data_IF_763078142729
#
_entry.id   IF_763078142729
#
_cell.length_a   1.000
_cell.length_b   1.000
_cell.length_c   1.000
_cell.angle_alpha   90.00
_cell.angle_beta   90.00
_cell.angle_gamma   90.00
#
_symmetry.space_group_name_H-M   'P 1'
#
loop_
_entity.id
_entity.type
_entity.pdbx_description
1 polymer ?
#
# COMPACT_ATOMS: atom_id res chain seq x y z
N UNK A 1 29.72 9.97 8.13
CA UNK A 1 28.52 11.09 9.16
C UNK A 1 27.30 9.55 8.92
N UNK A 2 27.32 8.85 10.09
CA UNK A 2 25.81 7.53 10.21
C UNK A 2 24.64 8.52 9.78
N UNK A 3 23.79 7.60 8.42
CA UNK A 3 22.54 7.81 7.96
C UNK A 3 21.65 8.03 9.35
N UNK A 4 21.10 8.64 10.13
CA UNK A 4 20.33 8.25 11.32
C UNK A 4 18.87 8.01 11.21
N UNK A 5 18.48 7.20 11.11
CA UNK A 5 17.80 6.09 11.02
C UNK A 5 16.92 6.87 11.55
N UNK A 6 15.54 6.86 11.17
CA UNK A 6 14.47 7.59 11.49
C UNK A 6 13.10 7.16 11.38
N UNK A 7 13.07 6.28 12.80
CA UNK A 7 11.27 5.28 12.93
C UNK A 7 10.48 6.00 12.00
N UNK A 8 10.26 7.17 12.09
CA UNK A 8 9.49 8.35 11.68
C UNK A 8 9.16 8.23 10.45
N UNK A 9 10.35 7.68 9.80
CA UNK A 9 10.50 7.81 7.93
C UNK A 9 9.52 6.52 7.44
N UNK A 10 9.65 5.58 8.45
CA UNK A 10 9.02 4.29 8.16
C UNK A 10 7.71 4.68 8.02
N UNK A 11 7.21 5.43 8.79
CA UNK A 11 5.55 5.28 9.14
C UNK A 11 5.27 6.80 8.28
N UNK A 12 6.23 7.89 7.89
CA UNK A 12 5.84 8.55 6.79
C UNK A 12 5.76 8.37 5.54
N UNK A 13 6.58 7.19 5.34
CA UNK A 13 6.57 6.19 3.91
C UNK A 13 5.58 5.84 3.46
N UNK A 14 4.67 4.52 4.84
CA UNK A 14 3.72 3.83 5.06
C UNK A 14 2.74 4.71 4.83
N UNK A 15 2.41 5.83 5.09
CA UNK A 15 1.23 6.70 4.49
C UNK A 15 1.21 7.33 3.59
N UNK A 16 2.11 7.43 2.83
CA UNK A 16 2.48 8.08 1.39
C UNK A 16 2.06 6.70 0.29
N UNK A 17 2.62 5.75 1.10
CA UNK A 17 1.85 4.36 -0.01
C UNK A 17 0.14 4.43 0.15
N UNK A 18 -0.11 4.66 1.80
CA UNK A 18 -1.65 4.52 1.23
C UNK A 18 -2.20 5.77 0.50
N UNK A 19 -1.81 6.62 0.80
CA UNK A 19 -2.46 7.97 -0.09
C UNK A 19 -2.25 7.71 -1.76
N UNK A 20 -1.19 7.24 -1.89
CA UNK A 20 -0.75 7.35 -3.31
C UNK A 20 -2.23 5.81 -3.74
N UNK A 21 -2.02 4.86 -3.05
CA UNK A 21 -3.01 3.82 -3.37
C UNK A 21 -4.80 4.19 -2.93
N UNK A 22 -4.63 5.35 -2.39
CA UNK A 22 -6.03 6.19 -2.53
C UNK A 22 -6.23 6.44 -3.91
N UNK A 23 -5.37 7.52 -4.04
CA UNK A 23 -6.02 8.12 -5.37
C UNK A 23 -5.32 7.07 -6.48
N UNK A 24 -4.64 6.01 -6.99
CA UNK A 24 -4.78 5.09 -7.60
C UNK A 24 -6.29 4.77 -7.58
N UNK A 25 -7.07 4.21 -6.49
CA UNK A 25 -8.10 3.07 -7.35
C UNK A 25 -9.29 4.11 -6.81
N UNK A 26 -8.95 5.13 -6.45
CA UNK A 26 -10.47 6.56 -6.96
C UNK A 26 -10.13 6.86 -8.13
N UNK A 27 -9.32 6.90 -8.97
CA UNK A 27 -8.93 7.25 -10.36
C UNK A 27 -9.57 6.72 -11.23
N UNK A 28 -8.98 4.69 -10.71
CA UNK A 28 -9.51 3.86 -11.37
C UNK A 28 -11.48 3.30 -11.15
N UNK A 29 -12.01 3.58 -10.13
CA UNK A 29 -12.93 3.27 -10.22
C UNK A 29 -13.81 4.55 -10.86
N UNK A 30 -13.51 6.22 -10.58
CA UNK A 30 -13.44 7.30 -11.46
C UNK A 30 -14.02 6.61 -12.81
N UNK A 31 -13.26 6.07 -13.99
CA UNK A 31 -13.00 5.58 -15.10
C UNK A 31 -13.45 4.46 -15.71
N UNK A 32 -13.46 3.23 -14.40
CA UNK A 32 -14.30 2.13 -14.95
C UNK A 32 -15.96 1.81 -15.76
N UNK A 33 -16.01 1.84 -16.65
CA UNK A 33 -17.84 1.63 -16.94
C UNK A 33 -18.33 0.08 -16.10
N UNK A 34 -17.62 -0.78 -15.55
CA UNK A 34 -17.97 -1.89 -14.86
C UNK A 34 -18.66 -1.44 -13.71
N UNK A 35 -19.67 -2.05 -13.06
CA UNK A 35 -19.80 -1.51 -12.10
C UNK A 35 -19.14 -2.64 -10.75
N UNK A 36 -18.63 -3.85 -10.64
CA UNK A 36 -18.14 -4.46 -10.25
C UNK A 36 -16.75 -4.48 -10.14
N UNK A 37 -16.25 -3.70 -11.34
CA UNK A 37 -14.44 -3.22 -10.73
C UNK A 37 -14.68 -1.73 -9.91
N UNK A 38 -15.58 -1.22 -10.36
CA UNK A 38 -15.83 0.36 -9.47
C UNK A 38 -16.33 0.45 -8.64
N UNK A 39 -17.08 -0.83 -7.70
CA UNK A 39 -17.41 -1.00 -6.74
C UNK A 39 -16.56 -1.14 -5.36
N UNK A 40 -15.61 -2.22 -6.21
CA UNK A 40 -14.54 -3.31 -5.68
C UNK A 40 -13.13 -1.66 -5.69
N UNK A 41 -13.41 -1.16 -6.74
CA UNK A 41 -12.06 0.28 -6.54
C UNK A 41 -12.59 1.15 -5.66
N UNK A 42 -13.76 1.34 -5.25
CA UNK A 42 -13.91 2.59 -4.20
C UNK A 42 -13.75 1.90 -2.67
N UNK A 43 -14.06 0.61 -2.72
CA UNK A 43 -13.68 -0.36 -1.48
C UNK A 43 -12.34 0.07 -1.43
N UNK A 44 -11.13 -0.50 -1.94
CA UNK A 44 -10.16 -0.80 -1.97
C UNK A 44 -9.48 0.90 -1.30
N UNK A 45 -9.85 1.93 -1.98
CA UNK A 45 -9.57 3.72 -2.11
C UNK A 45 -10.09 4.23 -0.10
N UNK A 46 -11.18 3.15 0.16
CA UNK A 46 -11.51 3.72 1.48
C UNK A 46 -11.13 2.65 2.29
N UNK A 47 -10.19 1.55 2.01
CA UNK A 47 -9.19 0.88 2.70
C UNK A 47 -8.31 1.28 3.03
N UNK A 48 -7.75 2.29 2.18
CA UNK A 48 -6.32 2.71 2.17
C UNK A 48 -6.64 3.82 3.05
N UNK A 49 -7.84 4.77 2.86
CA UNK A 49 -8.27 5.80 4.23
C UNK A 49 -7.63 5.22 5.22
N UNK A 50 -8.08 4.27 5.93
CA UNK A 50 -8.66 3.65 6.81
C UNK A 50 -6.90 3.54 7.73
N UNK A 51 -6.06 2.56 6.72
CA UNK A 51 -4.91 2.39 7.06
C UNK A 51 -3.89 3.23 7.13
N UNK A 52 -3.86 4.69 6.36
CA UNK A 52 -3.42 5.81 6.67
C UNK A 52 -3.75 6.46 7.30
N UNK A 53 -5.04 6.36 8.49
CA UNK A 53 -5.40 7.14 9.32
C UNK A 53 -4.15 6.05 11.30
N UNK A 54 -4.61 4.74 10.58
CA UNK A 54 -3.80 3.74 11.48
C UNK A 54 -1.91 4.16 12.17
N UNK A 55 -1.71 4.39 10.69
CA UNK A 55 -0.32 4.47 10.34
C UNK A 55 -0.20 6.21 11.14
N UNK A 56 -0.70 6.99 10.85
CA UNK A 56 -0.20 8.41 11.44
C UNK A 56 -0.88 8.48 13.06
N UNK A 57 -1.86 7.54 13.44
CA UNK A 57 -1.78 7.41 14.78
C UNK A 57 -0.21 6.45 15.39
N UNK A 58 -0.01 5.60 15.17
CA UNK A 58 1.61 4.72 15.15
C UNK A 58 2.68 5.91 15.35
N UNK A 59 2.49 6.72 14.04
CA UNK A 59 3.59 7.64 13.49
C UNK A 59 3.45 8.71 15.48
N UNK A 60 2.05 9.10 15.59
CA UNK A 60 2.00 10.32 16.93
C UNK A 60 2.78 9.42 18.03
N UNK A 61 2.62 8.14 18.20
CA UNK A 61 3.54 7.61 19.36
C UNK A 61 4.66 7.24 19.57
N UNK A 62 5.70 7.35 18.31
CA UNK A 62 6.62 6.95 18.34
C UNK A 62 7.90 8.15 18.37
N UNK A 63 7.58 9.76 19.44
CA UNK A 63 8.44 10.40 19.23
C UNK A 63 9.50 10.30 19.69
N UNK A 64 9.64 9.30 20.91
CA UNK A 64 10.57 9.06 21.97
C UNK A 64 11.03 7.71 21.55
N UNK A 65 11.01 6.94 20.75
CA UNK A 65 11.57 5.48 20.50
C UNK A 65 12.92 5.41 19.69
N UNK A 66 13.76 5.22 20.24
CA UNK A 66 14.92 4.87 19.53
C UNK A 66 14.85 3.36 19.30
N UNK A 67 15.19 3.01 17.75
CA UNK A 67 14.95 1.53 17.58
C UNK A 67 16.65 1.18 18.64
N UNK A 68 16.52 -0.74 18.51
CA UNK A 68 17.18 -1.34 19.13
C UNK A 68 18.54 -0.86 17.89
N UNK A 69 20.07 -1.08 18.65
CA UNK A 69 20.66 -0.61 17.50
C UNK A 69 21.31 -1.45 16.46
N UNK A 70 21.69 -0.78 15.37
CA UNK A 70 22.50 -1.47 13.98
C UNK A 70 21.34 -2.03 13.15
N UNK A 71 20.97 -1.49 12.40
CA UNK A 71 20.28 -1.78 10.90
C UNK A 71 21.37 -1.18 10.11
N UNK A 72 22.25 -1.92 9.32
CA UNK A 72 23.02 -1.28 8.41
C UNK A 72 22.15 -0.15 7.59
N UNK A 73 23.18 1.03 7.42
CA UNK A 73 22.47 2.18 6.74
C UNK A 73 21.93 1.63 5.21
N UNK A 74 22.61 0.78 4.68
CA UNK A 74 22.49 -0.36 3.01
C UNK A 74 20.96 -0.23 3.62
N UNK A 75 20.55 -0.79 4.66
CA UNK A 75 19.17 -1.41 4.48
C UNK A 75 17.97 -1.00 4.24
N UNK A 76 18.60 1.06 5.40
CA UNK A 76 16.91 1.47 5.29
C UNK A 76 17.46 2.06 4.13
N UNK A 77 18.01 2.86 3.41
CA UNK A 77 18.33 2.85 1.93
C UNK A 77 17.35 2.33 1.08
N UNK A 78 17.43 0.89 0.96
CA UNK A 78 16.79 0.20 0.48
C UNK A 78 15.39 0.23 1.01
N UNK A 79 14.86 0.08 2.11
CA UNK A 79 13.62 0.60 2.38
C UNK A 79 12.90 1.79 2.05
N UNK A 80 14.00 2.91 1.86
CA UNK A 80 13.46 3.93 1.40
C UNK A 80 13.40 4.01 -0.24
N UNK A 81 13.91 3.44 -1.42
CA UNK A 81 13.97 3.34 -2.62
C UNK A 81 12.73 2.31 -2.97
N UNK A 82 12.71 1.38 -2.00
CA UNK A 82 11.67 0.77 -1.74
C UNK A 82 10.17 1.21 -1.95
N UNK A 83 10.03 1.64 -1.23
CA UNK A 83 9.00 3.17 -0.82
C UNK A 83 8.67 3.72 -1.97
N UNK A 84 9.53 4.24 -2.52
CA UNK A 84 9.67 5.34 -3.66
C UNK A 84 9.30 4.88 -5.10
N UNK A 85 9.81 3.74 -5.28
CA UNK A 85 9.24 2.67 -6.30
C UNK A 85 7.64 2.06 -6.55
N UNK A 86 6.94 2.02 -5.14
CA UNK A 86 5.69 2.21 -4.97
C UNK A 86 4.70 2.95 -5.53
N UNK A 87 5.56 4.31 -5.87
CA UNK A 87 4.86 5.64 -6.40
C UNK A 87 4.40 5.15 -8.16
N UNK A 88 3.00 5.46 -7.81
CA UNK A 88 1.84 5.03 -9.40
C UNK A 88 1.85 5.47 -10.05
N UNK A 89 2.01 5.40 -11.37
CA UNK A 89 2.16 6.02 -12.66
C UNK A 89 1.00 6.96 -12.64
N UNK A 90 1.18 8.18 -13.87
CA UNK A 90 0.25 9.33 -13.64
C UNK A 90 -1.00 8.68 -14.15
N UNK A 91 -2.27 8.92 -13.52
CA UNK A 91 -3.17 8.69 -14.16
C UNK A 91 -3.87 8.40 -15.67
N UNK A 92 -4.75 7.61 -16.10
CA UNK A 92 -4.86 7.43 -17.33
C UNK A 92 -5.79 8.46 -17.58
N UNK A 93 -5.75 9.01 -18.60
CA UNK A 93 -6.41 10.20 -19.14
C UNK A 93 -8.04 10.16 -20.20
N UNK A 94 -7.68 9.05 -20.42
CA UNK A 94 -9.21 8.64 -20.92
C UNK A 94 -10.42 7.49 -20.50
N UNK A 95 -11.47 7.04 -20.85
CA UNK A 95 -11.94 5.85 -20.44
C UNK A 95 -11.27 4.24 -20.80
N UNK A 96 -11.12 3.70 -19.79
CA UNK A 96 -10.94 2.44 -19.72
C UNK A 96 -11.15 1.41 -20.47
N UNK A 97 -10.77 1.28 -21.30
CA UNK A 97 -11.35 -0.19 -22.21
C UNK A 97 -11.24 -1.55 -21.12
N UNK A 98 -11.28 -2.65 -21.89
CA UNK A 98 -11.33 -4.10 -21.05
C UNK A 98 -9.93 -4.35 -20.64
N UNK A 99 -8.92 -4.20 -21.61
CA UNK A 99 -7.76 -4.34 -21.38
C UNK A 99 -6.80 -3.67 -20.73
N UNK A 100 -7.51 -1.78 -20.53
CA UNK A 100 -6.73 -1.44 -19.55
C UNK A 100 -7.32 -1.26 -17.86
N UNK A 101 -8.57 -2.31 -18.06
CA UNK A 101 -9.19 -2.63 -16.52
C UNK A 101 -8.35 -3.59 -16.38
N UNK A 102 -8.04 -4.60 -16.78
CA UNK A 102 -6.87 -6.10 -16.41
C UNK A 102 -5.90 -5.32 -16.30
N UNK A 103 -5.23 -4.58 -17.19
CA UNK A 103 -4.18 -3.95 -16.88
C UNK A 103 -4.29 -2.91 -14.97
N UNK A 104 -4.80 -2.22 -14.86
CA UNK A 104 -5.44 -1.77 -13.96
C UNK A 104 -5.21 -2.99 -12.17
N UNK A 105 -5.91 -3.99 -12.90
CA UNK A 105 -6.18 -5.10 -11.97
C UNK A 105 -4.91 -5.38 -11.46
N UNK A 106 -4.02 -5.95 -11.99
CA UNK A 106 -2.54 -6.35 -12.28
C UNK A 106 -1.85 -5.22 -11.73
N UNK A 107 -1.75 -3.71 -11.78
CA UNK A 107 -1.24 -3.08 -11.36
C UNK A 107 -1.37 -3.02 -9.68
N UNK A 108 -2.91 -3.18 -9.18
CA UNK A 108 -3.53 -3.03 -7.89
C UNK A 108 -3.02 -4.44 -7.05
N UNK A 109 -3.04 -5.56 -7.75
CA UNK A 109 -2.23 -6.42 -7.11
C UNK A 109 -0.47 -6.88 -6.85
N UNK A 110 0.00 -6.34 -7.84
CA UNK A 110 1.24 -6.00 -7.53
C UNK A 110 1.50 -5.04 -6.45
N UNK A 111 0.88 -3.87 -6.28
CA UNK A 111 1.26 -2.94 -5.43
C UNK A 111 0.47 -3.56 -4.15
N UNK A 112 -0.71 -3.81 -3.61
CA UNK A 112 -1.35 -4.97 -2.44
C UNK A 112 -0.27 -5.78 -2.14
N UNK A 113 1.00 -6.69 -3.04
CA UNK A 113 2.28 -7.62 -2.62
C UNK A 113 3.03 -6.73 -2.11
N UNK A 114 3.48 -5.92 -2.83
CA UNK A 114 4.93 -4.50 -2.44
C UNK A 114 4.21 -4.17 -1.19
N UNK A 115 2.77 -3.53 -0.81
CA UNK A 115 2.77 -3.26 0.94
C UNK A 115 2.90 -4.02 1.59
N UNK A 116 2.37 -5.29 1.38
CA UNK A 116 3.08 -6.58 2.57
C UNK A 116 4.40 -6.37 2.42
N UNK A 117 4.97 -6.63 1.36
CA UNK A 117 6.57 -6.67 1.83
C UNK A 117 7.29 -5.88 2.65
N UNK A 118 6.79 -4.02 2.21
CA UNK A 118 6.87 -3.04 3.41
C UNK A 118 6.78 -3.27 4.56
N UNK A 119 5.81 -3.54 4.80
CA UNK A 119 4.95 -4.00 5.82
C UNK A 119 5.58 -4.67 7.29
N UNK A 120 5.70 -6.06 6.33
CA UNK A 120 6.98 -7.17 6.80
C UNK A 120 8.39 -7.00 6.94
N UNK A 121 8.61 -5.88 6.53
CA UNK A 121 9.61 -5.17 6.87
C UNK A 121 10.24 -4.52 7.32
N UNK A 122 9.04 -3.47 7.40
CA UNK A 122 8.50 -2.10 8.89
C UNK A 122 8.97 -2.34 10.13
N UNK A 123 8.39 -3.91 10.49
CA UNK A 123 7.77 -4.19 11.65
C UNK A 123 8.89 -4.53 12.42
N UNK A 124 10.13 -4.82 11.61
CA UNK A 124 11.48 -4.78 12.11
C UNK A 124 11.86 -3.85 12.85
N UNK A 125 11.40 -2.04 12.75
CA UNK A 125 12.46 -1.54 13.17
C UNK A 125 11.47 -0.63 13.71
N UNK A 126 9.71 -1.14 14.32
CA UNK A 126 8.91 -0.18 15.24
C UNK A 126 8.49 -0.95 16.19
N UNK A 127 8.22 -0.37 17.32
CA UNK A 127 7.56 -0.71 18.55
C UNK A 127 7.22 -2.30 18.57
N UNK A 128 7.96 -3.30 19.46
CA UNK A 128 7.06 -4.56 19.10
C UNK A 128 5.13 -4.12 19.96
N UNK A 129 4.97 -2.99 20.62
CA UNK A 129 3.74 -2.92 21.23
C UNK A 129 2.85 -2.62 19.90
N UNK A 130 3.09 -2.16 18.26
CA UNK A 130 2.41 -1.84 17.26
C UNK A 130 2.62 -2.36 16.24
N UNK A 131 3.38 -3.98 16.94
CA UNK A 131 3.08 -5.13 15.48
C UNK A 131 1.59 -5.70 15.57
N UNK A 132 0.87 -5.45 16.50
CA UNK A 132 -0.76 -6.19 16.35
C UNK A 132 -1.08 -5.34 14.95
N UNK A 133 -1.17 -3.94 15.10
CA UNK A 133 -1.71 -3.08 14.02
C UNK A 133 -1.74 -3.23 12.87
N UNK A 134 -0.07 -3.35 12.45
CA UNK A 134 0.76 -3.55 11.15
C UNK A 134 -0.12 -4.77 10.79
N UNK A 135 0.10 -6.19 11.83
CA UNK A 135 -0.44 -7.37 11.41
C UNK A 135 -1.60 -7.37 11.12
N UNK A 136 -2.70 -6.68 11.16
CA UNK A 136 -4.10 -6.32 11.32
C UNK A 136 -3.97 -5.76 9.58
N UNK A 137 -2.99 -4.95 9.62
CA UNK A 137 -3.03 -4.18 7.76
C UNK A 137 -2.67 -5.28 6.97
N UNK A 138 -1.88 -5.80 7.02
CA UNK A 138 -0.61 -6.88 6.54
C UNK A 138 -2.22 -8.04 6.38
N UNK A 139 -3.03 -8.32 7.02
CA UNK A 139 -4.03 -9.33 6.54
C UNK A 139 -5.25 -8.81 5.86
N UNK A 140 -5.18 -7.18 5.85
CA UNK A 140 -6.15 -6.88 5.45
C UNK A 140 -5.50 -6.47 3.84
N UNK A 141 -4.80 -6.64 3.50
CA UNK A 141 -3.96 -6.30 2.18
C UNK A 141 -4.12 -7.93 1.46
N UNK A 142 -3.61 -9.26 2.15
CA UNK A 142 -4.45 -10.14 1.68
C UNK A 142 -5.22 -10.46 1.30
N UNK A 143 -6.46 -9.45 1.92
CA UNK A 143 -7.47 -9.76 1.92
C UNK A 143 -8.31 -9.02 0.24
N UNK A 144 -7.49 -7.68 0.40
CA UNK A 144 -7.27 -6.71 -0.85
C UNK A 144 -6.99 -7.78 -2.41
N UNK A 145 -6.12 -8.11 -1.99
CA UNK A 145 -5.01 -8.88 -2.97
C UNK A 145 -6.09 -10.24 -3.73
N UNK A 146 -6.68 -11.11 -2.50
CA UNK A 146 -7.81 -12.42 -2.99
C UNK A 146 -8.63 -11.40 -3.69
N UNK A 147 -9.52 -10.72 -3.31
CA UNK A 147 -10.78 -9.56 -3.92
C UNK A 147 -10.30 -9.21 -5.23
N UNK A 148 -8.69 -8.66 -5.86
CA UNK A 148 -8.36 -8.71 -6.91
C UNK A 148 -8.34 -9.90 -7.58
N UNK A 149 -7.72 -10.66 -7.54
CA UNK A 149 -7.49 -11.94 -8.58
C UNK A 149 -9.13 -12.18 -8.66
N UNK A 150 -9.49 -12.59 -7.68
CA UNK A 150 -11.43 -13.05 -8.05
C UNK A 150 -11.84 -12.28 -9.21
N UNK A 151 -11.72 -10.43 -8.94
CA UNK A 151 -12.32 -10.08 -9.81
C UNK A 151 -11.69 -10.48 -11.45
N UNK A 152 -9.86 -10.14 -11.27
CA UNK A 152 -9.49 -10.36 -12.42
C UNK A 152 -9.62 -12.08 -13.37
N UNK A 153 -10.33 -12.62 -12.80
CA UNK A 153 -10.81 -14.13 -12.97
C UNK A 153 -11.89 -14.07 -13.83
N UNK A 154 -12.70 -13.09 -12.70
CA UNK A 154 -14.41 -12.98 -13.30
C UNK A 154 -14.28 -12.83 -14.78
N UNK A 155 -13.15 -11.35 -14.81
CA UNK A 155 -13.32 -10.54 -16.20
C UNK A 155 -12.48 -11.68 -17.24
N UNK A 156 -12.08 -12.10 -16.82
CA UNK A 156 -11.18 -12.99 -18.01
C UNK A 156 -11.58 -14.25 -18.41
N UNK A 157 -12.59 -15.00 -16.98
CA UNK A 157 -13.48 -16.07 -17.82
C UNK A 157 -13.99 -15.98 -18.72
N UNK A 158 -14.85 -14.75 -19.00
CA UNK A 158 -15.73 -14.33 -19.98
C UNK A 158 -17.39 -14.61 -19.56
N UNK A 159 -17.34 -14.32 -18.27
CA UNK A 159 -18.74 -14.68 -17.88
C UNK A 159 -19.54 -14.28 -17.18
#
# INVERSE_FOLDING_TARGET
MGVFFNVSEIYQFAIKIEENGEKFYREVAKKAKNKDVKDLFVFLADEEVKHKKVFEELLSKIEKYEPPESYPGEYFAYLRAYAEELIFPKGVEREMEKEDVIEAINFGIRRELDSIMYYLEAKGFVPETQHSQIDKIIKQEREHFVKLSNLKKQLTEGR
#
